data_IF_289340620825
#
_entry.id   IF_289340620825
#
_cell.length_a   1.000
_cell.length_b   1.000
_cell.length_c   1.000
_cell.angle_alpha   90.00
_cell.angle_beta   90.00
_cell.angle_gamma   90.00
#
_symmetry.space_group_name_H-M   'P 1'
#
loop_
_entity.id
_entity.type
_entity.pdbx_description
1 polymer ?
#
# COMPACT_ATOMS: atom_id res chain seq x y z
N UNK A 1 19.75 -32.54 -12.82
CA UNK A 1 20.96 -33.71 -11.49
C UNK A 1 22.32 -33.25 -12.23
N UNK A 2 23.23 -32.82 -11.30
CA UNK A 2 24.20 -32.60 -11.65
C UNK A 2 24.75 -32.37 -10.23
N UNK A 3 25.13 -32.84 -9.53
CA UNK A 3 26.18 -32.68 -8.03
C UNK A 3 27.40 -33.20 -8.19
N UNK A 4 28.38 -32.65 -8.82
CA UNK A 4 29.63 -32.88 -8.80
C UNK A 4 30.87 -32.01 -8.46
N UNK A 5 31.73 -31.89 -7.36
CA UNK A 5 33.19 -31.29 -7.45
C UNK A 5 32.91 -30.27 -6.50
N UNK A 6 32.98 -30.59 -5.31
CA UNK A 6 33.36 -29.76 -4.11
C UNK A 6 34.55 -30.98 -3.59
N UNK A 7 36.01 -30.75 -3.92
CA UNK A 7 36.77 -30.98 -2.98
C UNK A 7 38.19 -30.62 -3.88
N UNK A 8 38.47 -29.40 -3.05
CA UNK A 8 39.81 -28.55 -3.91
C UNK A 8 39.76 -27.02 -4.15
N UNK A 9 38.52 -26.62 -3.64
CA UNK A 9 38.35 -25.47 -3.54
C UNK A 9 39.21 -24.39 -1.80
N UNK A 10 40.13 -23.62 -1.98
CA UNK A 10 40.56 -23.36 -0.30
C UNK A 10 39.38 -22.40 0.17
N UNK A 11 38.96 -22.56 1.54
CA UNK A 11 38.22 -21.57 1.84
C UNK A 11 38.08 -20.16 1.12
N UNK A 12 39.67 -19.27 1.36
CA UNK A 12 39.77 -18.31 0.55
C UNK A 12 38.92 -18.18 -1.01
N UNK A 13 39.00 -19.37 -1.93
CA UNK A 13 38.02 -19.15 -2.59
C UNK A 13 37.22 -19.32 -2.87
N UNK A 14 36.27 -19.60 -2.20
CA UNK A 14 35.00 -20.04 -1.76
C UNK A 14 34.38 -18.82 -1.36
N UNK A 15 35.20 -17.99 -0.02
CA UNK A 15 35.34 -16.62 0.46
C UNK A 15 34.73 -15.54 -0.86
N UNK A 16 35.83 -15.74 -1.94
CA UNK A 16 35.81 -14.16 -2.65
C UNK A 16 34.76 -14.71 -3.79
N UNK A 17 34.78 -16.15 -4.01
CA UNK A 17 33.42 -16.05 -5.40
C UNK A 17 32.20 -15.72 -4.16
N UNK A 18 32.30 -15.99 -3.15
CA UNK A 18 30.41 -15.82 -2.05
C UNK A 18 30.92 -14.15 -2.18
N UNK A 19 31.79 -13.51 -2.33
CA UNK A 19 31.72 -12.22 -2.19
C UNK A 19 31.69 -11.55 -3.47
N UNK A 20 32.11 -12.18 -4.48
CA UNK A 20 31.72 -11.98 -5.76
C UNK A 20 29.80 -11.52 -6.25
N UNK A 21 29.43 -13.36 -5.82
CA UNK A 21 28.15 -13.35 -6.04
C UNK A 21 27.49 -12.24 -4.80
N UNK A 22 28.14 -11.80 -3.66
CA UNK A 22 26.96 -10.94 -3.01
C UNK A 22 27.40 -9.10 -3.90
N UNK A 23 28.06 -9.26 -4.35
CA UNK A 23 28.33 -7.69 -5.58
C UNK A 23 27.55 -8.06 -6.27
N UNK A 24 27.34 -9.27 -6.94
CA UNK A 24 26.78 -9.28 -8.48
C UNK A 24 24.87 -9.62 -7.91
N UNK A 25 24.88 -9.44 -6.92
CA UNK A 25 23.37 -10.04 -6.33
C UNK A 25 23.36 -8.57 -5.39
N UNK A 26 24.06 -7.86 -4.92
CA UNK A 26 24.07 -6.88 -4.08
C UNK A 26 23.96 -5.65 -5.17
N UNK A 27 23.96 -5.96 -6.56
CA UNK A 27 23.66 -4.62 -7.25
C UNK A 27 21.91 -4.42 -7.67
N UNK A 28 21.42 -5.44 -7.31
CA UNK A 28 20.06 -4.95 -7.29
C UNK A 28 18.87 -4.80 -5.81
N UNK A 29 20.45 -4.71 -5.00
CA UNK A 29 19.56 -3.79 -3.54
C UNK A 29 20.37 -2.99 -3.64
N UNK A 30 19.34 -1.74 -2.87
CA UNK A 30 19.48 -0.41 -2.32
C UNK A 30 20.55 -0.73 -1.49
N UNK A 31 22.01 0.56 -1.97
CA UNK A 31 23.02 0.59 -0.99
C UNK A 31 22.07 1.43 0.07
N UNK A 32 22.06 0.52 1.32
CA UNK A 32 22.11 0.79 2.70
C UNK A 32 23.20 1.68 3.13
N UNK A 33 23.16 3.12 3.16
CA UNK A 33 23.66 4.39 3.56
C UNK A 33 23.83 3.97 4.78
N UNK A 34 24.77 3.28 5.69
CA UNK A 34 25.08 3.54 7.49
C UNK A 34 24.91 4.39 7.79
N UNK A 35 24.81 5.64 7.08
CA UNK A 35 24.88 7.32 8.05
C UNK A 35 23.62 8.01 7.86
N UNK A 36 22.72 7.12 7.91
CA UNK A 36 21.12 7.76 8.18
C UNK A 36 20.90 8.03 9.43
N UNK A 37 20.37 8.86 9.82
CA UNK A 37 19.82 8.89 10.99
C UNK A 37 18.15 7.86 11.19
N UNK A 38 18.82 6.86 12.67
CA UNK A 38 17.61 5.86 12.74
C UNK A 38 16.93 6.79 13.31
N UNK A 39 15.64 7.34 12.31
CA UNK A 39 14.71 8.54 12.65
C UNK A 39 13.35 7.41 12.67
N UNK A 40 12.73 7.44 13.86
CA UNK A 40 11.22 7.50 13.96
C UNK A 40 10.72 6.12 14.47
N UNK A 41 9.72 6.15 15.26
CA UNK A 41 9.33 4.51 15.45
C UNK A 41 8.22 4.21 14.51
N UNK A 42 8.03 2.94 14.20
CA UNK A 42 6.93 2.47 13.51
C UNK A 42 5.82 2.97 13.38
N UNK A 43 5.10 3.46 12.46
CA UNK A 43 4.03 4.54 12.12
C UNK A 43 3.70 3.92 10.92
N UNK A 44 2.59 4.10 10.88
CA UNK A 44 1.70 3.19 9.65
C UNK A 44 0.54 3.49 9.82
N UNK A 45 -0.18 4.32 8.76
CA UNK A 45 -1.36 4.94 8.66
C UNK A 45 -2.31 4.37 7.93
N UNK A 46 -2.83 2.97 7.71
CA UNK A 46 -3.31 1.60 7.21
C UNK A 46 -4.71 2.09 6.92
N UNK A 47 -5.28 2.76 8.42
CA UNK A 47 -6.72 3.41 8.48
C UNK A 47 -7.19 4.22 7.23
N UNK A 48 -6.05 5.24 7.34
CA UNK A 48 -6.70 6.50 6.28
C UNK A 48 -6.23 5.95 5.10
N UNK A 49 -5.08 5.12 4.61
CA UNK A 49 -4.90 4.12 3.17
C UNK A 49 -6.62 3.59 2.86
N UNK A 50 -7.04 3.05 3.89
CA UNK A 50 -8.37 2.25 3.44
C UNK A 50 -9.38 3.27 3.11
N UNK A 51 -9.29 3.93 3.93
CA UNK A 51 -10.40 5.41 4.11
C UNK A 51 -10.27 6.17 2.71
N UNK A 52 -8.99 5.98 2.20
CA UNK A 52 -9.28 6.75 1.01
C UNK A 52 -9.45 5.80 0.08
N UNK A 53 -9.16 4.74 0.35
CA UNK A 53 -9.43 3.69 -0.63
C UNK A 53 -10.94 2.88 -1.11
N UNK A 54 -11.92 3.59 0.36
CA UNK A 54 -13.31 3.53 0.18
C UNK A 54 -13.99 4.78 -0.57
N UNK A 55 -13.52 5.87 -0.10
CA UNK A 55 -13.39 6.69 -1.03
C UNK A 55 -13.52 7.05 -2.40
N UNK A 56 -12.58 6.18 -3.19
CA UNK A 56 -12.18 6.05 -4.53
C UNK A 56 -13.21 4.84 -4.86
N UNK A 57 -13.27 4.21 -4.29
CA UNK A 57 -14.37 3.02 -4.12
C UNK A 57 -15.86 3.34 -3.95
N UNK A 58 -16.31 4.84 -3.92
CA UNK A 58 -17.70 5.62 -3.85
C UNK A 58 -17.67 6.01 -5.22
N UNK A 59 -16.92 6.82 -6.04
CA UNK A 59 -17.08 6.81 -6.94
C UNK A 59 -17.60 6.32 -8.22
N UNK A 60 -18.59 6.93 -8.86
CA UNK A 60 -19.82 6.51 -9.48
C UNK A 60 -20.86 5.04 -9.01
N UNK A 61 -21.24 4.01 -9.72
CA UNK A 61 -21.82 2.80 -9.38
C UNK A 61 -21.39 1.73 -8.80
N UNK A 62 -20.06 1.71 -8.39
CA UNK A 62 -19.37 0.36 -8.01
C UNK A 62 -20.38 -0.84 -7.34
N UNK A 63 -20.29 -2.15 -7.55
CA UNK A 63 -20.86 -3.10 -6.84
C UNK A 63 -19.77 -3.41 -5.62
N UNK A 64 -20.41 -4.06 -5.01
CA UNK A 64 -19.91 -4.57 -3.34
C UNK A 64 -18.26 -5.19 -3.78
N UNK A 65 -18.26 -6.28 -4.57
CA UNK A 65 -16.79 -6.44 -5.44
C UNK A 65 -16.11 -5.44 -5.56
N UNK A 66 -16.35 -4.48 -6.47
CA UNK A 66 -15.35 -3.47 -6.67
C UNK A 66 -15.05 -2.92 -5.70
N UNK A 67 -15.90 -2.31 -4.76
CA UNK A 67 -15.03 -1.84 -3.22
C UNK A 67 -14.22 -2.28 -2.58
N UNK A 68 -14.42 -3.58 -2.66
CA UNK A 68 -13.64 -4.75 -1.94
C UNK A 68 -12.42 -4.54 -2.83
N UNK A 69 -12.51 -4.53 -3.60
CA UNK A 69 -11.08 -4.43 -4.94
C UNK A 69 -10.63 -3.03 -4.29
N UNK A 70 -11.39 -2.15 -4.58
CA UNK A 70 -10.42 -0.95 -4.04
C UNK A 70 -10.18 -0.57 -2.76
N UNK A 71 -10.52 -1.27 -1.81
CA UNK A 71 -10.67 -1.23 -0.44
C UNK A 71 -9.05 -1.86 0.20
N UNK A 72 -8.92 -3.34 -0.51
CA UNK A 72 -8.00 -4.17 -0.66
C UNK A 72 -6.94 -3.81 -1.29
N UNK A 73 -6.63 -3.17 -2.82
CA UNK A 73 -5.34 -2.13 -3.09
C UNK A 73 -5.17 -0.99 -2.35
N UNK A 74 -5.81 -0.34 -1.87
CA UNK A 74 -5.46 0.67 -0.64
C UNK A 74 -4.56 -0.04 0.26
N UNK A 75 -4.99 -0.89 0.79
CA UNK A 75 -4.21 -1.58 1.72
C UNK A 75 -3.11 -2.36 1.24
N UNK A 76 -3.05 -2.96 -0.35
CA UNK A 76 -2.07 -4.13 -0.44
C UNK A 76 -0.28 -3.74 -0.32
N UNK A 77 -0.38 -2.10 -0.26
CA UNK A 77 1.33 -2.47 -0.10
C UNK A 77 1.62 -2.46 1.26
N UNK A 78 0.99 -1.84 1.95
CA UNK A 78 0.62 -2.16 3.57
C UNK A 78 0.95 -3.69 4.27
N UNK A 79 1.16 -4.71 3.56
CA UNK A 79 1.30 -6.06 3.55
C UNK A 79 2.66 -5.91 4.14
N UNK A 80 3.39 -5.51 3.01
CA UNK A 80 4.81 -5.60 3.98
C UNK A 80 5.30 -5.14 4.85
N UNK A 81 4.72 -4.41 5.51
CA UNK A 81 4.56 -4.25 6.93
C UNK A 81 4.31 -5.30 7.79
N UNK A 82 4.13 -6.12 7.13
CA UNK A 82 4.20 -7.91 8.43
C UNK A 82 5.47 -8.54 8.42
N UNK A 83 6.18 -7.73 7.59
CA UNK A 83 7.76 -7.95 7.91
C UNK A 83 8.61 -7.84 9.47
N UNK A 84 7.75 -6.95 9.66
CA UNK A 84 8.17 -6.41 11.54
C UNK A 84 7.90 -7.67 12.20
N UNK A 85 7.06 -8.40 12.23
CA UNK A 85 7.33 -9.74 12.77
C UNK A 85 8.53 -10.74 12.74
N UNK A 86 8.97 -10.49 11.84
CA UNK A 86 10.13 -10.81 11.71
C UNK A 86 11.45 -10.40 12.51
N UNK A 87 11.52 -8.71 12.46
CA UNK A 87 12.08 -7.78 12.82
C UNK A 87 12.61 -6.45 12.31
N UNK A 88 13.00 -5.75 12.85
CA UNK A 88 12.63 -4.76 12.36
C UNK A 88 13.80 -4.00 12.08
N UNK A 89 14.70 -4.70 11.41
CA UNK A 89 16.11 -4.75 9.73
C UNK A 89 15.14 -5.22 9.43
N UNK A 90 14.35 -6.39 9.47
CA UNK A 90 13.70 -7.38 7.72
C UNK A 90 12.48 -5.76 7.65
N UNK A 91 12.08 -5.62 8.42
CA UNK A 91 10.97 -4.10 7.97
C UNK A 91 11.66 -3.24 7.28
N UNK A 92 12.63 -2.68 8.02
CA UNK A 92 13.58 -1.38 7.36
C UNK A 92 14.08 -1.65 5.93
N UNK A 93 14.00 -3.02 5.80
CA UNK A 93 15.09 -3.81 4.59
C UNK A 93 13.60 -4.00 3.04
N UNK A 94 12.60 -4.15 3.96
CA UNK A 94 11.87 -4.96 2.81
C UNK A 94 10.50 -3.64 2.52
N UNK A 95 9.73 -3.13 3.64
CA UNK A 95 9.11 -2.61 3.77
C UNK A 95 8.22 -1.76 2.38
N UNK A 96 9.19 -1.11 1.75
CA UNK A 96 8.75 -0.46 0.44
C UNK A 96 9.35 -0.96 -0.90
N UNK A 97 10.20 -2.00 -0.97
CA UNK A 97 10.37 -2.92 -2.26
C UNK A 97 9.32 -3.67 -2.84
N UNK A 98 8.95 -4.42 -1.98
CA UNK A 98 8.05 -5.10 -2.57
C UNK A 98 6.94 -4.94 -3.39
N UNK A 99 5.83 -4.25 -2.41
CA UNK A 99 4.28 -4.61 -2.55
C UNK A 99 4.10 -2.44 -2.84
N UNK A 100 5.05 -1.73 -3.05
CA UNK A 100 5.27 -0.15 -3.00
C UNK A 100 5.44 0.30 -4.24
N UNK A 101 5.20 -0.73 -5.26
CA UNK A 101 5.25 -0.47 -6.58
C UNK A 101 4.42 -0.71 -7.86
N UNK A 102 4.46 -0.08 -8.55
CA UNK A 102 3.54 0.32 -10.23
C UNK A 102 3.54 -0.92 -10.74
N UNK A 103 4.36 -1.89 -10.20
CA UNK A 103 4.02 -3.20 -10.99
C UNK A 103 2.99 -3.81 -10.27
N UNK A 104 3.09 -3.69 -8.55
CA UNK A 104 2.54 -4.54 -7.76
C UNK A 104 0.80 -3.82 -8.00
N UNK A 105 1.20 -2.46 -8.29
CA UNK A 105 -0.23 -2.18 -8.74
C UNK A 105 -0.82 -2.52 -9.71
N UNK A 106 -0.46 -2.97 -10.62
CA UNK A 106 -0.66 -3.31 -11.91
C UNK A 106 -1.15 -4.79 -11.35
N UNK A 107 -0.54 -5.63 -11.25
CA UNK A 107 -0.64 -6.75 -10.59
C UNK A 107 -2.21 -6.82 -9.64
N UNK A 108 -2.87 -6.43 -9.11
CA UNK A 108 -3.62 -5.96 -8.05
C UNK A 108 -4.35 -5.96 -8.68
N UNK A 109 -4.35 -4.72 -9.64
CA UNK A 109 -5.26 -4.60 -10.79
C UNK A 109 -6.44 -5.49 -11.45
N UNK A 110 -4.69 -6.60 -11.99
CA UNK A 110 -5.25 -7.47 -13.34
C UNK A 110 -6.19 -8.64 -12.20
N UNK A 111 -5.21 -8.91 -10.95
CA UNK A 111 -5.89 -9.92 -9.67
C UNK A 111 -7.32 -9.73 -9.67
N UNK A 112 -7.48 -8.34 -9.70
CA UNK A 112 -9.47 -8.13 -9.24
C UNK A 112 -10.20 -7.97 -10.83
N UNK A 113 -9.48 -8.43 -12.10
CA UNK A 113 -10.43 -8.36 -13.11
C UNK A 113 -11.20 -9.76 -12.84
N UNK A 114 -10.35 -10.76 -12.48
CA UNK A 114 -11.10 -11.77 -12.27
C UNK A 114 -12.55 -11.80 -11.73
N UNK A 115 -12.60 -11.06 -10.47
CA UNK A 115 -14.22 -11.29 -10.01
C UNK A 115 -14.68 -9.44 -10.76
N UNK A 116 -14.16 -8.53 -10.77
CA UNK A 116 -14.71 -7.55 -11.27
C UNK A 116 -15.52 -7.33 -12.79
N UNK A 117 -15.06 -8.53 -13.83
CA UNK A 117 -14.69 -8.29 -14.95
C UNK A 117 -14.02 -7.60 -15.64
N UNK A 118 -13.76 -7.02 -17.05
CA UNK A 118 -12.84 -6.16 -18.00
C UNK A 118 -13.71 -5.29 -18.28
N UNK A 119 -14.10 -4.41 -17.14
CA UNK A 119 -15.02 -3.41 -17.00
C UNK A 119 -13.77 -2.38 -16.38
N UNK A 120 -13.24 -1.54 -17.80
CA UNK A 120 -12.12 -0.09 -17.42
C UNK A 120 -12.51 0.50 -16.93
N UNK A 121 -13.43 0.91 -16.43
CA UNK A 121 -13.69 2.22 -15.28
C UNK A 121 -13.44 1.65 -14.16
N UNK A 122 -13.94 0.34 -13.59
CA UNK A 122 -14.31 -0.06 -11.92
C UNK A 122 -12.58 -0.72 -12.35
N UNK A 123 -11.90 -0.95 -13.17
CA UNK A 123 -10.46 -1.61 -13.11
C UNK A 123 -9.88 -0.67 -12.23
N UNK A 124 -10.14 0.49 -13.39
CA UNK A 124 -9.09 1.89 -12.74
C UNK A 124 -9.27 2.82 -11.33
N UNK A 125 -10.77 2.48 -11.04
CA UNK A 125 -10.79 2.72 -9.46
C UNK A 125 -10.20 2.26 -8.89
N UNK A 126 -9.99 0.67 -8.72
CA UNK A 126 -8.62 -0.48 -8.27
C UNK A 126 -7.22 0.04 -8.59
N UNK A 127 -6.61 0.43 -9.42
CA UNK A 127 -5.67 1.38 -10.01
C UNK A 127 -5.65 2.45 -8.73
N UNK A 128 -6.38 3.02 -9.29
CA UNK A 128 -6.73 4.60 -8.52
C UNK A 128 -6.71 4.60 -6.97
N UNK A 129 -7.18 3.50 -6.38
CA UNK A 129 -7.05 3.16 -5.10
C UNK A 129 -5.72 2.59 -4.33
N UNK A 130 -4.83 2.00 -5.38
CA UNK A 130 -3.58 1.57 -5.32
C UNK A 130 -2.42 2.97 -5.39
N UNK A 131 -2.98 3.58 -6.62
CA UNK A 131 -2.01 5.09 -6.60
C UNK A 131 -2.28 5.83 -5.64
N UNK A 132 -3.25 5.81 -5.15
CA UNK A 132 -4.16 6.80 -3.84
C UNK A 132 -2.87 6.32 -2.43
N UNK A 133 -2.38 5.48 -2.33
CA UNK A 133 -1.91 4.56 -1.29
C UNK A 133 -0.33 5.26 -1.61
N UNK A 134 0.34 5.26 -2.69
CA UNK A 134 2.20 6.06 -3.17
C UNK A 134 1.63 7.21 -3.03
N UNK A 135 0.78 7.85 -3.39
CA UNK A 135 0.67 9.57 -3.33
C UNK A 135 0.95 9.64 -1.94
N UNK A 136 -0.43 9.25 -1.01
CA UNK A 136 -0.16 9.39 0.25
C UNK A 136 1.55 8.89 1.03
N UNK A 137 2.05 8.03 0.73
CA UNK A 137 3.29 7.59 1.14
C UNK A 137 4.51 8.58 0.66
N UNK A 138 4.26 8.89 -0.40
CA UNK A 138 4.80 9.99 -1.14
C UNK A 138 4.75 11.34 -0.89
N UNK A 139 4.11 11.64 -0.04
CA UNK A 139 3.74 13.04 0.41
C UNK A 139 3.83 13.41 2.16
N UNK A 140 3.35 11.78 2.76
CA UNK A 140 2.42 12.06 3.94
C UNK A 140 3.25 11.05 5.31
N UNK A 141 4.16 10.33 4.65
CA UNK A 141 5.06 9.45 5.35
C UNK A 141 6.07 9.75 5.96
N UNK A 142 6.34 10.98 6.18
CA UNK A 142 7.78 12.09 7.03
C UNK A 142 8.63 12.48 5.83
N UNK A 143 9.51 13.48 5.95
CA UNK A 143 10.70 13.74 5.37
C UNK A 143 11.97 12.50 4.95
N UNK A 144 12.09 12.53 3.96
CA UNK A 144 13.15 11.05 3.59
C UNK A 144 12.67 9.89 3.22
N UNK A 145 11.23 9.99 3.22
CA UNK A 145 10.66 8.67 2.91
C UNK A 145 10.83 8.41 1.31
N UNK A 146 11.39 7.36 1.31
CA UNK A 146 12.15 6.75 -0.18
C UNK A 146 11.05 5.63 -0.58
N UNK A 147 10.82 5.93 -2.15
CA UNK A 147 9.70 5.41 -2.78
C UNK A 147 11.08 4.21 -4.03
N UNK A 148 10.27 3.11 -4.04
CA UNK A 148 10.91 2.43 -5.39
C UNK A 148 9.92 2.47 -6.56
N UNK A 149 8.75 3.09 -7.19
CA UNK A 149 8.01 3.01 -7.61
C UNK A 149 7.94 2.00 -9.09
N UNK A 150 9.57 2.35 -9.37
CA UNK A 150 9.54 1.21 -11.05
C UNK A 150 10.05 -0.24 -10.88
N UNK A 151 10.19 -0.63 -9.37
CA UNK A 151 11.20 -1.86 -9.18
C UNK A 151 9.95 -3.02 -10.31
N UNK A 152 10.73 -4.07 -10.76
CA UNK A 152 11.94 -4.42 -10.52
C UNK A 152 13.11 -3.58 -11.78
N UNK A 153 12.52 -2.82 -12.34
CA UNK A 153 12.58 -2.54 -13.86
C UNK A 153 13.39 -1.11 -13.80
N UNK A 154 13.56 -0.71 -12.60
CA UNK A 154 14.51 1.01 -11.88
C UNK A 154 14.50 0.69 -10.75
N UNK A 155 15.88 0.73 -10.00
CA UNK A 155 16.38 1.07 -8.82
C UNK A 155 15.99 2.30 -8.37
N UNK A 156 15.21 3.20 -8.79
CA UNK A 156 16.09 4.73 -8.77
C UNK A 156 14.81 5.00 -7.62
N UNK A 157 15.10 5.73 -6.26
CA UNK A 157 14.14 6.40 -5.59
C UNK A 157 13.49 7.52 -5.82
N UNK A 158 12.69 7.91 -5.30
CA UNK A 158 12.49 9.17 -5.18
C UNK A 158 11.55 9.49 -3.59
N UNK A 159 12.15 10.67 -3.45
CA UNK A 159 11.80 11.63 -1.87
C UNK A 159 10.61 12.64 -2.35
N UNK A 160 10.08 12.79 -1.79
CA UNK A 160 9.44 14.21 -1.68
C UNK A 160 10.11 15.42 -0.74
N UNK A 161 10.82 16.73 -0.78
CA UNK A 161 11.50 17.80 -0.40
C UNK A 161 10.19 18.75 0.67
N UNK A 162 8.54 18.07 -0.20
CA UNK A 162 7.59 18.55 0.08
C UNK A 162 6.74 17.64 0.90
N UNK A 163 7.52 16.79 1.73
CA UNK A 163 6.64 15.93 2.64
C UNK A 163 6.80 16.07 3.34
N UNK A 164 5.54 15.88 4.74
CA UNK A 164 5.13 16.41 6.16
C UNK A 164 5.22 15.38 6.60
N UNK A 165 5.35 15.58 8.60
CA UNK A 165 5.42 14.01 9.32
C UNK A 165 4.09 13.50 9.23
N UNK A 166 4.44 12.45 9.48
CA UNK A 166 3.58 11.28 9.42
C UNK A 166 2.14 11.59 10.27
N UNK A 167 2.66 12.17 11.76
CA UNK A 167 1.58 12.54 12.56
C UNK A 167 1.55 14.12 12.31
N UNK A 168 0.53 14.46 11.19
CA UNK A 168 0.41 15.70 10.90
C UNK A 168 -0.93 16.05 10.92
N UNK A 169 -1.28 17.94 10.90
CA UNK A 169 -2.68 18.27 10.13
C UNK A 169 -2.98 18.02 9.39
N UNK A 170 -2.08 17.60 8.05
CA UNK A 170 -2.39 17.40 6.39
C UNK A 170 -3.38 16.21 7.12
N UNK A 171 -2.34 15.00 7.57
CA UNK A 171 -3.05 13.62 7.47
C UNK A 171 -4.19 13.97 8.66
N UNK A 172 -4.29 14.32 9.38
CA UNK A 172 -5.77 14.39 10.32
C UNK A 172 -6.57 15.11 9.04
N UNK A 173 -6.08 16.30 8.68
CA UNK A 173 -7.29 16.37 7.96
C UNK A 173 -7.98 15.81 6.09
N UNK A 174 -6.72 14.90 5.90
CA UNK A 174 -7.39 13.98 4.50
C UNK A 174 -8.18 12.93 5.21
N UNK A 175 -7.79 12.04 6.40
CA UNK A 175 -8.53 11.50 7.32
C UNK A 175 -9.78 11.88 7.91
N UNK A 176 -10.13 13.10 8.25
CA UNK A 176 -11.46 13.72 8.20
C UNK A 176 -11.98 13.73 7.27
N UNK A 177 -11.58 14.64 5.91
CA UNK A 177 -12.38 14.48 4.92
C UNK A 177 -13.10 13.11 4.29
N UNK A 178 -11.88 11.91 4.48
CA UNK A 178 -12.35 10.48 3.85
C UNK A 178 -13.48 9.75 4.48
N UNK A 179 -13.36 10.34 6.19
CA UNK A 179 -14.23 9.82 7.11
C UNK A 179 -15.96 10.45 6.71
N UNK A 180 -15.86 11.53 6.22
CA UNK A 180 -17.17 12.89 6.14
C UNK A 180 -17.50 12.70 4.73
N UNK A 181 -16.73 12.05 3.35
CA UNK A 181 -17.12 11.29 2.34
C UNK A 181 -17.46 10.04 2.17
N UNK A 182 -17.10 9.53 3.39
CA UNK A 182 -17.28 7.61 3.87
C UNK A 182 -19.20 7.92 4.04
N UNK A 183 -18.86 8.78 4.80
CA UNK A 183 -20.55 9.03 6.08
C UNK A 183 -21.87 10.13 4.93
N UNK A 184 -21.01 10.58 3.79
CA UNK A 184 -21.80 11.21 2.72
C UNK A 184 -22.13 10.06 1.63
N UNK A 185 -21.25 8.91 1.37
CA UNK A 185 -22.14 7.63 0.31
C UNK A 185 -22.63 6.87 1.14
N UNK A 186 -22.95 6.49 2.39
CA UNK A 186 -23.21 5.95 3.45
C UNK A 186 -24.99 6.19 3.17
N UNK A 187 -24.69 7.65 3.34
CA UNK A 187 -26.69 8.86 2.99
C UNK A 187 -26.75 8.55 1.47
N UNK A 188 -26.04 9.01 0.31
CA UNK A 188 -26.48 8.62 -0.67
C UNK A 188 -26.47 7.51 -1.87
N UNK A 189 -25.73 6.83 -1.05
CA UNK A 189 -25.47 5.39 -1.77
C UNK A 189 -25.80 4.14 -0.70
N UNK A 190 -25.47 4.10 0.25
CA UNK A 190 -26.89 3.12 1.28
C UNK A 190 -25.37 2.00 1.32
N UNK A 191 -23.97 2.01 1.72
CA UNK A 191 -23.27 1.69 1.77
C UNK A 191 -21.85 2.13 2.56
N UNK A 192 -21.39 1.37 3.56
CA UNK A 192 -20.14 2.08 4.27
C UNK A 192 -18.66 0.44 4.26
N UNK A 193 -17.77 0.80 4.68
CA UNK A 193 -16.99 0.03 4.85
C UNK A 193 -16.93 -1.30 5.51
N UNK A 194 -18.16 -0.88 6.87
CA UNK A 194 -18.56 -1.82 7.66
C UNK A 194 -19.25 -2.83 6.91
N UNK A 195 -19.72 -3.08 5.94
CA UNK A 195 -20.29 -3.88 4.92
C UNK A 195 -19.33 -5.31 4.67
N UNK A 196 -18.36 -5.19 4.72
CA UNK A 196 -17.38 -6.41 4.82
C UNK A 196 -16.75 -7.22 6.57
N UNK A 197 -17.06 -6.03 7.26
CA UNK A 197 -16.92 -6.75 8.64
C UNK A 197 -18.50 -7.36 9.41
N UNK A 198 -19.46 -6.64 9.35
CA UNK A 198 -20.67 -7.15 9.90
C UNK A 198 -22.14 -6.19 9.25
N UNK A 199 -22.89 -7.23 7.99
CA UNK A 199 -23.75 -6.69 7.69
C UNK A 199 -25.02 -6.07 8.28
N UNK A 200 -25.29 -6.69 9.31
CA UNK A 200 -26.38 -6.15 10.09
C UNK A 200 -26.14 -4.86 11.21
N UNK A 201 -24.72 -4.82 11.21
CA UNK A 201 -24.34 -3.47 11.65
C UNK A 201 -24.26 -2.31 10.53
N UNK A 202 -23.63 -2.81 9.29
CA UNK A 202 -24.12 -2.11 8.60
C UNK A 202 -25.60 -1.01 8.06
N UNK A 203 -26.44 -2.44 7.97
CA UNK A 203 -27.69 -2.00 7.80
C UNK A 203 -28.70 -1.34 8.71
N UNK A 204 -28.29 -0.84 9.95
CA UNK A 204 -28.51 -0.19 11.24
C UNK A 204 -27.70 1.16 11.01
N UNK A 205 -26.05 1.20 10.71
CA UNK A 205 -25.90 2.65 10.92
C UNK A 205 -26.05 3.12 9.57
N UNK A 206 -26.52 2.20 8.28
CA UNK A 206 -27.44 2.89 6.72
C UNK A 206 -28.80 3.57 6.96
N UNK A 207 -29.18 2.74 7.59
CA UNK A 207 -30.63 3.09 8.02
C UNK A 207 -31.01 4.33 8.63
N UNK A 208 -29.90 4.44 9.82
CA UNK A 208 -29.93 5.45 11.12
C UNK A 208 -29.62 6.58 10.05
N UNK A 209 -28.37 6.95 9.56
CA UNK A 209 -27.70 8.00 8.71
C UNK A 209 -28.78 8.50 7.84
N UNK A 210 -29.48 7.61 6.92
CA UNK A 210 -30.85 8.01 5.45
C UNK A 210 -31.53 8.60 6.48
N UNK A 211 -32.36 7.98 7.50
CA UNK A 211 -33.29 8.65 8.30
C UNK A 211 -33.35 9.41 8.51
N UNK A 212 -31.70 9.93 9.10
CA UNK A 212 -31.62 11.38 9.72
C UNK A 212 -31.66 12.52 8.81
N UNK A 213 -30.71 12.16 7.58
CA UNK A 213 -30.00 13.12 6.95
C UNK A 213 -30.47 13.12 5.19
N UNK A 214 -31.44 12.03 4.80
CA UNK A 214 -31.64 11.98 3.66
C UNK A 214 -33.41 12.80 3.16
N UNK A 215 -34.04 12.80 4.69
CA UNK A 215 -35.44 12.88 4.81
C UNK A 215 -35.45 14.52 4.94
N UNK A 216 -34.23 15.52 4.96
CA UNK A 216 -34.18 16.68 5.20
C UNK A 216 -33.41 17.17 3.87
N UNK A 217 -32.94 16.70 2.90
CA UNK A 217 -31.94 16.73 1.68
C UNK A 217 -33.02 16.72 0.10
#
# INVERSE_FOLDING_TARGET
MRWGLLRGESDEALHERLGRLREQTGRWLPRTDESRPRGGGVVFHPLTHALVGWVVACFGRADRRTRLWCLAASLAPDLDGLSLLVGLDVYAHYHHLVLHNLLFGVFVTLVSAYWIGLRPFYLGLVLLAFLSHLVGDYFGSGPGWELWPFLPFSDRTYVCECAWDLVSWQNTLITVVAIAVTLWAAVRQGHTPLEFLHARLEQTVVKTLQRRWRRNA
#
